data_IF_787838432519
#
_entry.id   IF_787838432519
#
_cell.length_a   1.000
_cell.length_b   1.000
_cell.length_c   1.000
_cell.angle_alpha   90.00
_cell.angle_beta   90.00
_cell.angle_gamma   90.00
#
_symmetry.space_group_name_H-M   'P 1'
#
loop_
_entity.id
_entity.type
_entity.pdbx_description
1 polymer ?
#
# COMPACT_ATOMS: atom_id res chain seq x y z
N UNK A 1 -0.13 -2.59 18.51
CA UNK A 1 0.69 -2.48 16.91
C UNK A 1 0.41 -2.62 15.47
N UNK A 2 0.42 -1.55 14.87
CA UNK A 2 0.23 -1.39 13.55
C UNK A 2 -0.39 -3.02 12.84
N UNK A 3 0.95 -3.54 12.83
CA UNK A 3 0.45 -5.26 12.03
C UNK A 3 -0.53 -6.18 12.78
N UNK A 4 -1.36 -5.62 14.14
CA UNK A 4 -2.85 -6.46 14.22
C UNK A 4 -3.91 -6.01 13.87
N UNK A 5 -3.61 -4.64 13.25
CA UNK A 5 -4.54 -3.80 12.49
C UNK A 5 -4.44 -3.87 10.85
N UNK A 6 -3.69 -4.64 10.31
CA UNK A 6 -3.36 -5.37 9.14
C UNK A 6 -4.88 -5.88 8.84
N UNK A 7 -6.06 -5.14 7.46
CA UNK A 7 -6.91 -6.10 6.99
C UNK A 7 -6.91 -6.13 5.49
N UNK A 8 -7.17 -7.56 5.31
CA UNK A 8 -7.31 -7.87 3.94
C UNK A 8 -8.65 -7.59 3.49
N UNK A 9 -8.34 -7.05 2.10
CA UNK A 9 -9.71 -6.54 1.24
C UNK A 9 -10.01 -6.85 -0.25
N UNK A 10 -10.53 -7.78 -0.72
CA UNK A 10 -10.89 -8.24 -2.08
C UNK A 10 -11.73 -7.55 -2.62
N UNK A 11 -11.42 -6.90 -3.58
CA UNK A 11 -12.37 -5.39 -3.97
C UNK A 11 -11.76 -5.67 -5.80
N UNK A 12 -13.21 -5.54 -6.21
CA UNK A 12 -13.28 -5.45 -7.59
C UNK A 12 -13.92 -4.33 -8.22
N UNK A 13 -14.13 -3.67 -9.38
CA UNK A 13 -14.13 -2.38 -9.91
C UNK A 13 -15.49 -2.30 -10.82
N UNK A 14 -16.48 -1.69 -10.23
CA UNK A 14 -17.74 -1.68 -11.20
C UNK A 14 -17.19 -2.05 -12.58
N UNK A 15 -18.14 -1.56 -13.56
CA UNK A 15 -18.57 -1.21 -15.15
C UNK A 15 -16.99 -0.74 -15.36
N UNK A 16 -16.53 0.56 -14.97
CA UNK A 16 -15.43 1.23 -15.19
C UNK A 16 -14.27 0.95 -14.23
N UNK A 17 -14.07 -0.19 -14.19
CA UNK A 17 -13.00 -0.87 -13.01
C UNK A 17 -12.41 -0.10 -12.09
N UNK A 18 -11.44 -0.69 -11.34
CA UNK A 18 -10.74 -0.21 -9.75
C UNK A 18 -10.36 1.18 -10.30
N UNK A 19 -10.17 1.43 -11.70
CA UNK A 19 -9.33 2.72 -11.83
C UNK A 19 -9.81 4.24 -11.10
N UNK A 20 -10.93 4.30 -10.20
CA UNK A 20 -11.67 5.57 -9.39
C UNK A 20 -10.97 5.52 -7.96
N UNK A 21 -9.96 4.39 -7.43
CA UNK A 21 -9.19 4.87 -6.49
C UNK A 21 -8.43 5.79 -6.51
N UNK A 22 -8.42 6.89 -6.08
CA UNK A 22 -7.53 7.76 -5.73
C UNK A 22 -6.02 6.96 -5.19
N UNK A 23 -5.05 6.63 -5.86
CA UNK A 23 -3.51 6.39 -4.96
C UNK A 23 -2.54 8.29 -4.75
N UNK A 24 -2.52 7.90 -3.22
CA UNK A 24 -1.50 8.84 -2.95
C UNK A 24 0.08 8.47 -2.30
N UNK A 25 0.91 9.13 -2.26
CA UNK A 25 2.04 9.45 -1.58
C UNK A 25 3.38 8.88 -2.41
N UNK A 26 3.45 7.82 -2.23
CA UNK A 26 4.91 7.35 -3.39
C UNK A 26 6.52 7.27 -2.76
N UNK A 27 6.97 6.27 -2.67
CA UNK A 27 8.82 6.86 -2.27
C UNK A 27 9.44 7.57 -2.54
N UNK A 28 9.04 8.00 -4.02
CA UNK A 28 9.78 9.68 -4.35
C UNK A 28 9.40 10.40 -4.28
N UNK A 29 8.03 10.69 -3.63
CA UNK A 29 7.93 11.81 -2.44
C UNK A 29 8.14 11.67 -1.09
N UNK A 30 9.02 10.24 -0.48
CA UNK A 30 9.19 10.12 1.18
C UNK A 30 8.17 9.36 1.97
N UNK A 31 7.10 9.08 1.14
CA UNK A 31 6.21 8.73 2.18
C UNK A 31 5.68 7.20 1.34
N UNK A 32 5.02 6.55 2.24
CA UNK A 32 3.87 5.10 1.74
C UNK A 32 3.04 5.46 0.72
N UNK A 33 2.96 4.58 -0.16
CA UNK A 33 1.76 4.70 -0.78
C UNK A 33 0.26 4.63 0.10
N UNK A 34 -0.91 5.54 -0.22
CA UNK A 34 -2.00 5.29 0.58
C UNK A 34 -3.14 5.64 -0.48
N UNK A 35 -4.03 5.26 -0.07
CA UNK A 35 -5.38 5.26 -0.69
C UNK A 35 -6.09 6.61 -0.39
N UNK A 36 -6.18 7.44 -1.42
CA UNK A 36 -6.65 8.91 -1.26
C UNK A 36 -8.47 8.72 -1.28
N UNK A 37 -9.20 9.74 -1.40
CA UNK A 37 -11.33 9.72 -1.82
C UNK A 37 -10.90 8.39 -2.41
N UNK A 38 -11.94 7.16 -1.43
CA UNK A 38 -12.22 5.93 -1.85
C UNK A 38 -13.96 5.83 -1.92
N UNK A 39 -14.39 5.91 -3.46
CA UNK A 39 -15.29 6.40 -3.62
C UNK A 39 -16.52 4.67 -3.12
N UNK A 40 -17.07 4.34 -2.14
CA UNK A 40 -17.86 3.28 -2.06
C UNK A 40 -18.70 2.64 -2.95
N UNK A 41 -19.58 2.83 -3.38
CA UNK A 41 -20.50 3.00 -4.87
C UNK A 41 -19.72 2.66 -5.89
N UNK A 42 -18.66 2.77 -6.51
CA UNK A 42 -18.23 2.31 -7.65
C UNK A 42 -17.54 1.21 -7.08
N UNK A 43 -17.47 0.44 -5.97
CA UNK A 43 -16.58 -0.69 -5.81
C UNK A 43 -17.66 -1.81 -5.31
N UNK A 44 -17.00 -3.31 -5.67
CA UNK A 44 -17.70 -4.06 -4.82
C UNK A 44 -16.76 -4.89 -4.09
N UNK A 45 -17.14 -5.16 -3.34
CA UNK A 45 -16.67 -5.62 -1.97
C UNK A 45 -16.56 -7.08 -2.10
N UNK A 46 -15.78 -7.87 -1.70
CA UNK A 46 -15.77 -9.75 -1.58
C UNK A 46 -15.82 -9.67 -0.11
N UNK A 47 -15.42 -8.85 0.50
CA UNK A 47 -14.60 -8.96 1.96
C UNK A 47 -15.70 -8.10 2.87
N UNK A 48 -15.65 -8.42 4.16
CA UNK A 48 -16.17 -7.67 5.25
C UNK A 48 -15.71 -6.18 5.68
N UNK A 49 -13.84 -6.18 5.05
CA UNK A 49 -13.53 -5.60 5.20
C UNK A 49 -13.76 -3.95 3.91
N UNK A 50 -13.54 -3.18 4.22
CA UNK A 50 -13.71 -1.75 3.34
C UNK A 50 -12.32 -1.00 3.36
N UNK A 51 -12.18 -0.32 2.21
CA UNK A 51 -10.65 0.56 1.91
C UNK A 51 -11.59 1.78 2.47
N UNK A 52 -10.81 2.36 3.25
CA UNK A 52 -10.66 4.32 3.46
C UNK A 52 -9.94 5.22 3.16
N UNK A 53 -10.44 5.74 2.83
CA UNK A 53 -9.03 7.12 2.40
C UNK A 53 -8.34 7.55 3.99
N UNK A 54 -6.57 7.47 3.76
CA UNK A 54 -5.44 7.38 4.46
C UNK A 54 -4.79 5.56 4.86
N UNK A 55 -5.64 4.78 3.96
CA UNK A 55 -5.41 3.37 4.00
C UNK A 55 -3.93 3.49 3.58
N UNK A 56 -2.67 2.77 4.03
CA UNK A 56 -1.13 2.94 3.79
C UNK A 56 -1.47 1.16 2.95
N UNK A 57 -0.91 1.15 1.81
CA UNK A 57 -1.35 -0.12 1.11
C UNK A 57 0.17 -1.21 1.27
N UNK A 58 0.32 -1.97 2.01
CA UNK A 58 1.19 -2.92 2.16
C UNK A 58 1.17 -3.74 0.96
N UNK A 59 0.41 -4.31 0.91
CA UNK A 59 0.31 -5.48 -0.30
C UNK A 59 -0.63 -5.14 -1.22
N UNK A 60 -0.21 -5.46 -2.54
CA UNK A 60 -1.28 -5.51 -3.43
C UNK A 60 -1.09 -6.67 -4.51
N UNK A 61 -1.90 -7.55 -4.50
CA UNK A 61 -2.11 -8.83 -5.33
C UNK A 61 -1.29 -9.86 -4.56
N UNK A 62 -0.65 -9.65 -3.80
CA UNK A 62 0.22 -10.56 -2.74
C UNK A 62 2.01 -10.11 -3.29
N UNK A 63 1.84 -9.09 -4.22
CA UNK A 63 3.16 -8.28 -4.02
C UNK A 63 3.28 -7.32 -2.81
N UNK A 64 4.54 -7.30 -2.09
CA UNK A 64 5.15 -6.19 -0.90
C UNK A 64 4.94 -4.99 -1.30
N UNK A 65 4.23 -4.04 -1.78
CA UNK A 65 4.30 -2.77 -1.96
C UNK A 65 5.34 -1.41 -1.47
N UNK A 66 5.32 -1.84 -0.01
CA UNK A 66 6.01 -0.79 0.89
C UNK A 66 7.41 -0.26 -0.19
N UNK A 67 7.43 0.58 -0.49
CA UNK A 67 8.75 1.76 -1.27
C UNK A 67 8.58 1.51 -2.47
N UNK A 68 7.61 1.39 -2.68
CA UNK A 68 6.90 1.61 -4.31
C UNK A 68 6.61 3.04 -4.61
N UNK A 69 7.10 3.31 -5.53
CA UNK A 69 6.71 5.00 -6.13
C UNK A 69 4.90 4.92 -6.28
N UNK A 70 4.54 6.05 -6.83
CA UNK A 70 3.27 6.44 -6.55
C UNK A 70 2.82 5.70 -8.24
N UNK A 71 3.73 5.68 -9.53
CA UNK A 71 3.23 5.37 -10.76
C UNK A 71 3.28 3.96 -10.52
N UNK A 72 4.38 3.24 -10.04
CA UNK A 72 4.76 1.95 -10.20
C UNK A 72 3.48 1.01 -9.25
N UNK A 73 3.11 1.64 -8.47
CA UNK A 73 1.77 0.95 -7.53
C UNK A 73 0.52 0.83 -8.45
N UNK A 74 0.25 2.29 -9.34
CA UNK A 74 -0.71 2.83 -10.06
C UNK A 74 -0.56 1.95 -11.78
N UNK A 75 0.68 1.28 -11.81
CA UNK A 75 0.90 0.81 -13.35
C UNK A 75 0.31 -0.60 -12.46
N UNK A 76 1.11 -1.17 -11.36
CA UNK A 76 0.48 -2.83 -11.23
C UNK A 76 -0.80 -2.97 -11.01
N UNK A 77 -1.14 -1.85 -10.02
CA UNK A 77 -2.88 -2.01 -9.65
C UNK A 77 -3.53 -2.04 -11.41
N UNK A 78 -3.27 -1.25 -12.04
CA UNK A 78 -4.00 -1.57 -13.24
C UNK A 78 -3.63 -2.39 -14.13
N UNK A 79 -2.38 -3.90 -13.96
CA UNK A 79 -2.48 -4.28 -14.51
C UNK A 79 -2.98 -6.04 -13.89
N UNK A 80 -2.76 -5.84 -12.55
CA UNK A 80 -3.66 -6.85 -11.56
C UNK A 80 -5.14 -6.83 -11.81
N UNK A 81 -5.89 -5.60 -11.87
CA UNK A 81 -7.03 -5.35 -12.04
C UNK A 81 -7.74 -5.25 -13.27
N UNK A 82 -6.83 -6.09 -14.83
CA UNK A 82 -7.27 -6.06 -15.56
C UNK A 82 -8.79 -6.72 -15.93
N UNK A 83 -9.33 -6.42 -16.53
CA UNK A 83 -11.48 -7.52 -17.09
C UNK A 83 -11.59 -7.70 -15.76
N UNK A 84 -11.84 -6.84 -15.16
CA UNK A 84 -12.60 -6.67 -13.65
C UNK A 84 -12.47 -7.65 -12.61
N UNK A 85 -11.04 -8.17 -12.83
CA UNK A 85 -10.75 -9.61 -11.90
C UNK A 85 -10.63 -8.52 -10.32
N UNK A 86 -10.82 -9.43 -9.57
CA UNK A 86 -10.79 -8.47 -8.10
C UNK A 86 -9.32 -8.62 -7.43
N UNK A 87 -9.28 -7.78 -7.05
CA UNK A 87 -7.76 -7.51 -6.44
C UNK A 87 -7.48 -7.35 -5.14
N UNK A 88 -6.74 -7.98 -4.48
CA UNK A 88 -6.84 -8.68 -3.10
C UNK A 88 -5.92 -6.99 -2.25
N UNK A 89 -6.30 -6.29 -1.59
CA UNK A 89 -5.39 -5.41 -0.69
C UNK A 89 -5.17 -5.81 0.73
N UNK A 90 -3.84 -5.27 1.09
CA UNK A 90 -3.50 -5.65 2.23
C UNK A 90 -2.95 -3.99 2.79
N UNK A 91 -3.53 -3.56 3.61
CA UNK A 91 -3.62 -2.37 3.95
C UNK A 91 -3.84 -1.93 5.56
N UNK A 92 -3.65 -0.99 6.04
CA UNK A 92 -3.52 -0.96 7.33
C UNK A 92 -3.71 0.85 7.65
N UNK A 93 -4.41 1.34 8.68
CA UNK A 93 -4.63 2.44 8.49
C UNK A 93 -3.82 3.12 9.06
N UNK A 94 -3.28 4.43 8.12
CA UNK A 94 -2.50 5.32 8.68
C UNK A 94 -2.69 6.32 10.08
N UNK A 95 -1.74 6.84 11.42
CA UNK A 95 -2.16 7.32 12.35
C UNK A 95 -0.73 8.27 13.07
N UNK A 96 -1.11 9.07 13.64
CA UNK A 96 0.38 9.83 14.15
C UNK A 96 0.81 9.16 15.36
N UNK A 97 -0.32 8.62 15.81
CA UNK A 97 -0.14 7.55 17.44
C UNK A 97 1.22 6.12 17.58
N UNK A 98 1.97 6.43 17.91
CA UNK A 98 3.19 5.21 18.10
C UNK A 98 3.12 4.08 17.57
N UNK A 99 2.07 3.50 17.79
CA UNK A 99 1.51 2.06 17.48
C UNK A 99 0.83 2.05 15.94
N UNK A 100 0.42 3.30 15.14
CA UNK A 100 0.25 3.12 14.11
C UNK A 100 1.15 3.22 13.30
N UNK A 101 1.11 3.57 11.73
CA UNK A 101 1.95 3.24 11.01
C UNK A 101 1.86 4.59 10.07
N UNK A 102 2.82 5.77 10.31
CA UNK A 102 3.29 6.84 9.55
C UNK A 102 3.22 6.99 8.08
N UNK A 103 2.84 8.01 7.25
CA UNK A 103 2.90 7.97 6.32
C UNK A 103 4.33 8.69 5.64
N UNK A 104 4.84 9.34 6.48
CA UNK A 104 6.44 9.47 5.94
C UNK A 104 7.16 8.04 6.44
N UNK A 105 7.84 8.12 4.79
CA UNK A 105 8.22 6.46 4.81
C UNK A 105 9.96 7.18 5.22
N UNK A 106 10.24 8.53 5.40
CA UNK A 106 11.75 9.03 5.50
C UNK A 106 11.78 8.28 7.38
N UNK A 107 10.46 9.24 7.97
CA UNK A 107 11.06 9.01 9.67
C UNK A 107 10.59 7.38 9.84
N UNK A 108 10.02 6.33 9.14
CA UNK A 108 10.12 5.11 8.97
C UNK A 108 11.39 4.45 9.25
N UNK A 109 11.90 5.14 8.18
CA UNK A 109 13.37 4.20 7.48
C UNK A 109 14.12 4.82 8.51
N UNK A 110 14.32 6.32 9.36
CA UNK A 110 15.25 6.56 9.94
C UNK A 110 15.02 5.90 11.71
N UNK A 111 13.48 5.30 11.85
CA UNK A 111 13.92 4.97 12.83
C UNK A 111 14.17 3.31 13.49
N UNK A 112 14.67 3.55 14.44
CA UNK A 112 15.89 2.22 14.85
C UNK A 112 14.63 1.34 15.51
N UNK A 113 14.03 0.20 14.76
CA UNK A 113 13.54 -1.30 15.38
C UNK A 113 14.57 -2.45 15.83
N UNK A 114 13.90 -3.10 16.62
CA UNK A 114 14.55 -4.41 16.95
C UNK A 114 14.84 -5.16 15.85
N UNK A 115 15.54 -5.98 15.58
CA UNK A 115 16.24 -6.84 14.84
C UNK A 115 14.90 -7.68 15.03
N UNK A 116 14.41 -8.41 13.52
CA UNK A 116 13.69 -9.36 13.35
C UNK A 116 12.50 -8.81 13.71
N UNK A 117 11.64 -7.61 14.11
CA UNK A 117 10.66 -7.22 14.45
C UNK A 117 10.05 -6.79 13.52
N UNK A 118 8.44 -7.45 13.38
CA UNK A 118 7.73 -6.79 11.98
C UNK A 118 7.92 -5.85 11.25
N UNK A 119 8.18 -4.47 12.09
CA UNK A 119 8.67 -3.43 11.72
C UNK A 119 9.94 -3.41 11.07
N UNK A 120 11.09 -3.92 11.82
CA UNK A 120 12.17 -4.41 10.43
C UNK A 120 12.07 -4.84 9.13
N UNK A 121 11.10 -6.04 9.27
CA UNK A 121 11.03 -6.71 8.00
C UNK A 121 10.71 -5.51 6.86
N UNK A 122 9.47 -4.73 7.41
CA UNK A 122 8.96 -3.93 6.57
C UNK A 122 9.74 -2.68 6.39
N UNK A 123 11.00 -2.46 6.97
CA UNK A 123 12.10 -1.16 6.68
C UNK A 123 12.79 -2.15 5.43
N UNK A 124 13.42 -3.93 5.40
CA UNK A 124 13.95 -4.19 4.40
C UNK A 124 13.31 -4.57 3.45
N UNK A 125 12.11 -4.85 3.37
CA UNK A 125 10.72 -4.53 2.34
C UNK A 125 11.11 -3.28 1.39
N UNK A 126 11.01 -2.22 2.34
CA UNK A 126 10.65 -0.99 1.72
C UNK A 126 12.71 -0.46 0.70
N UNK A 127 13.58 -1.02 1.42
CA UNK A 127 14.79 -0.85 1.47
C UNK A 127 14.91 -1.41 -0.32
N UNK A 128 14.56 -2.57 0.46
CA UNK A 128 14.79 -3.58 -1.40
C UNK A 128 14.06 -2.98 -2.84
N UNK A 129 12.56 -2.44 -2.43
CA UNK A 129 12.04 -1.83 -3.47
C UNK A 129 12.15 -1.17 -4.30
N UNK A 130 12.77 -0.05 -3.11
CA UNK A 130 13.49 1.35 -3.70
C UNK A 130 14.92 1.03 -4.27
N UNK A 131 15.87 0.28 -3.81
CA UNK A 131 17.14 -0.18 -4.60
C UNK A 131 16.44 -0.28 -5.35
N UNK A 132 15.83 -1.20 -6.30
CA UNK A 132 15.54 -2.11 -6.87
C UNK A 132 15.08 -1.48 -8.50
N UNK A 133 14.09 -0.45 -7.77
CA UNK A 133 13.55 1.02 -8.74
C UNK A 133 14.77 2.53 -9.27
N UNK A 134 15.89 2.64 -8.13
CA UNK A 134 16.94 3.43 -8.36
C UNK A 134 18.09 3.20 -9.11
N UNK A 135 18.20 1.74 -8.64
CA UNK A 135 19.32 1.33 -9.83
C UNK A 135 18.80 0.74 -10.67
N UNK A 136 19.90 1.09 -11.69
CA UNK A 136 19.28 0.44 -13.24
C UNK A 136 20.08 -0.73 -13.12
N UNK A 137 19.65 -1.79 -13.29
CA UNK A 137 20.89 -3.19 -13.16
C UNK A 137 21.62 -2.78 -15.04
N UNK A 138 22.44 -2.99 -14.63
CA UNK A 138 23.78 -2.92 -16.12
C UNK A 138 23.19 -4.90 -16.83
#
# INVERSE_FOLDING_TARGET
>A
HWSQHVRECLVSGGPDGIHHLIIGGGAENGKFCFLGEVKQDCLTYHTANRLHGDDIVLELQGLKVGGFTLWDLQDWLKNVSKNGVPVMFKIVKAGEFIWLLTKDLREYLNTRFQKSSVDHDLQQIIRNNIYKRTVPCE
#
